data_IF_068702151943
#
_entry.id   IF_068702151943
#
_cell.length_a   1.000
_cell.length_b   1.000
_cell.length_c   1.000
_cell.angle_alpha   90.00
_cell.angle_beta   90.00
_cell.angle_gamma   90.00
#
_symmetry.space_group_name_H-M   'P 1'
#
loop_
_entity.id
_entity.type
_entity.pdbx_description
1 polymer ?
#
# COMPACT_ATOMS: atom_id res chain seq x y z
N UNK A 1 -7.87 -7.82 7.50
CA UNK A 1 -8.38 -7.41 6.66
C UNK A 1 -8.88 -9.34 5.66
N UNK A 2 -9.76 -8.77 4.82
CA UNK A 2 -10.55 -10.32 4.38
C UNK A 2 -9.78 -10.53 2.62
N UNK A 3 -9.93 -11.71 2.90
CA UNK A 3 -8.87 -11.67 0.99
C UNK A 3 -9.36 -11.34 0.26
N UNK A 4 -10.70 -11.01 -0.23
CA UNK A 4 -11.08 -10.85 -1.56
C UNK A 4 -11.01 -9.12 -1.61
N UNK A 5 -11.14 -8.39 0.14
CA UNK A 5 -10.24 -7.18 -0.29
C UNK A 5 -9.20 -6.80 -0.94
N UNK A 6 -8.53 -7.74 0.24
CA UNK A 6 -6.72 -7.99 -0.40
C UNK A 6 -6.29 -7.90 -1.72
N UNK A 7 -6.87 -8.95 -2.22
CA UNK A 7 -7.02 -9.22 -3.70
C UNK A 7 -7.24 -8.36 -5.01
N UNK A 8 -8.57 -7.83 -4.55
CA UNK A 8 -9.26 -6.07 -5.26
C UNK A 8 -8.39 -5.42 -4.86
N UNK A 9 -7.63 -5.11 -4.14
CA UNK A 9 -6.71 -3.67 -3.61
C UNK A 9 -5.80 -4.09 -4.15
N UNK A 10 -5.22 -5.32 -4.37
CA UNK A 10 -3.87 -5.63 -4.99
C UNK A 10 -4.14 -5.61 -6.85
N UNK A 11 -4.72 -5.93 -6.73
CA UNK A 11 -5.14 -6.22 -8.63
C UNK A 11 -5.35 -4.31 -8.99
N UNK A 12 -6.08 -3.52 -8.29
CA UNK A 12 -6.52 -2.39 -8.68
C UNK A 12 -4.87 -1.28 -8.59
N UNK A 13 -3.88 -1.64 -7.84
CA UNK A 13 -2.24 -1.01 -7.87
C UNK A 13 -1.34 -1.63 -8.13
N UNK A 14 -0.93 -2.70 -8.69
CA UNK A 14 -0.12 -3.50 -9.00
C UNK A 14 0.26 -3.00 -10.73
N UNK A 15 -0.57 -2.07 -11.06
CA UNK A 15 0.10 -1.65 -12.24
C UNK A 15 1.24 -0.24 -11.73
N UNK A 16 0.57 0.49 -10.94
CA UNK A 16 1.24 1.84 -10.53
C UNK A 16 2.66 1.07 -9.24
N UNK A 17 2.56 -0.23 -8.98
CA UNK A 17 3.75 -0.06 -7.53
C UNK A 17 5.25 -1.19 -8.53
N UNK A 18 6.18 -1.24 -8.19
CA UNK A 18 7.62 -1.30 -8.63
C UNK A 18 7.33 -2.79 -7.73
N UNK A 19 7.25 -2.81 -6.72
CA UNK A 19 7.40 -3.97 -5.28
C UNK A 19 6.06 -4.40 -4.96
N UNK A 20 5.14 -5.42 -5.90
CA UNK A 20 4.07 -6.25 -5.70
C UNK A 20 4.20 -7.19 -4.06
N UNK A 21 5.52 -7.44 -3.98
CA UNK A 21 5.51 -8.50 -2.65
C UNK A 21 5.40 -7.44 -1.05
N UNK A 22 6.03 -6.44 -1.23
CA UNK A 22 5.87 -5.29 -0.03
C UNK A 22 4.52 -4.77 -0.46
N UNK A 23 3.76 -4.88 -1.14
CA UNK A 23 2.20 -4.38 -0.75
C UNK A 23 1.59 -5.43 -0.58
N UNK A 24 1.77 -6.76 -0.78
CA UNK A 24 1.25 -7.97 -0.44
C UNK A 24 1.50 -8.22 0.76
N UNK A 25 2.77 -8.21 1.63
CA UNK A 25 2.85 -7.89 2.90
C UNK A 25 2.45 -6.42 3.62
N UNK A 26 1.88 -5.50 3.27
CA UNK A 26 1.27 -4.62 3.68
C UNK A 26 0.05 -4.82 4.03
N UNK A 27 -0.81 -5.84 2.76
CA UNK A 27 -1.87 -5.78 2.83
C UNK A 27 -2.34 -6.82 4.03
N UNK A 28 -1.72 -8.00 4.41
CA UNK A 28 -1.66 -9.19 5.05
C UNK A 28 -1.95 -8.69 5.99
N UNK A 29 -0.89 -7.68 6.69
CA UNK A 29 -0.64 -6.85 8.33
C UNK A 29 -1.52 -5.93 8.27
N UNK A 30 -2.47 -5.80 7.59
CA UNK A 30 -3.37 -4.74 7.80
C UNK A 30 -4.77 -5.08 8.12
N UNK A 31 -5.55 -4.59 9.64
CA UNK A 31 -6.38 -5.19 9.77
C UNK A 31 -7.84 -4.70 8.63
N UNK A 32 -7.84 -3.85 8.41
CA UNK A 32 -9.26 -2.93 7.27
C UNK A 32 -8.23 -1.73 6.94
N UNK A 33 -8.91 -1.05 5.72
CA UNK A 33 -8.30 -0.05 5.06
C UNK A 33 -7.80 1.03 5.84
N UNK A 34 -8.71 1.15 6.57
CA UNK A 34 -8.26 2.58 7.67
C UNK A 34 -6.53 2.26 8.74
N UNK A 35 -6.47 1.03 8.59
CA UNK A 35 -5.20 0.77 9.45
C UNK A 35 -4.03 0.42 8.16
N UNK A 36 -4.40 0.07 6.67
CA UNK A 36 -3.77 0.20 5.71
C UNK A 36 -3.00 1.60 5.24
N UNK A 37 -4.08 2.45 5.44
CA UNK A 37 -3.91 4.33 4.71
C UNK A 37 -3.22 4.64 6.01
N UNK A 38 -3.19 4.20 7.68
CA UNK A 38 -2.48 4.65 8.59
C UNK A 38 -0.43 3.79 8.28
N UNK A 39 -0.94 3.26 7.87
CA UNK A 39 0.34 2.23 7.73
C UNK A 39 1.29 2.81 6.73
N UNK A 40 0.83 3.57 5.50
CA UNK A 40 1.04 4.11 4.45
C UNK A 40 1.71 5.08 4.44
N UNK A 41 0.85 6.34 5.45
CA UNK A 41 1.01 7.36 5.75
C UNK A 41 2.20 7.47 6.54
N UNK A 42 2.70 6.78 7.95
CA UNK A 42 3.41 6.46 8.64
C UNK A 42 4.79 6.15 7.61
N UNK A 43 4.61 5.25 6.56
CA UNK A 43 5.70 4.88 5.72
C UNK A 43 5.96 6.30 5.13
N UNK A 44 5.13 6.96 4.49
CA UNK A 44 5.77 8.37 3.98
C UNK A 44 6.38 9.42 4.49
N UNK A 45 5.44 9.19 5.76
CA UNK A 45 6.43 10.34 6.45
C UNK A 45 8.26 9.74 6.61
N UNK A 46 8.27 8.18 7.08
CA UNK A 46 9.62 7.96 7.43
C UNK A 46 10.52 7.51 5.84
N UNK A 47 9.85 7.52 4.89
CA UNK A 47 10.72 7.45 3.38
C UNK A 47 11.52 8.52 3.61
N UNK A 48 12.60 8.62 3.08
CA UNK A 48 13.53 9.53 2.60
C UNK A 48 13.88 9.34 0.67
N UNK A 49 13.38 8.01 0.74
CA UNK A 49 13.65 7.91 -0.89
C UNK A 49 12.20 8.61 -1.28
N UNK A 50 13.01 10.07 -2.39
CA UNK A 50 11.80 10.40 -3.00
C UNK A 50 11.01 9.83 -4.21
N UNK A 51 12.02 8.36 -4.73
CA UNK A 51 10.78 7.62 -5.82
C UNK A 51 10.24 6.18 -5.24
N UNK A 52 10.55 6.11 -4.03
CA UNK A 52 9.93 5.20 -3.00
C UNK A 52 8.42 5.64 -2.46
N UNK A 53 8.90 7.06 -2.07
CA UNK A 53 7.86 7.78 -1.41
C UNK A 53 6.51 8.40 -2.44
N UNK A 54 7.16 8.59 -3.77
CA UNK A 54 6.55 9.07 -4.55
C UNK A 54 5.13 7.45 -4.75
N UNK A 55 6.25 6.23 -4.54
CA UNK A 55 5.50 5.11 -5.52
C UNK A 55 4.43 4.72 -4.24
N UNK A 56 4.67 5.02 -2.68
CA UNK A 56 3.81 4.81 -1.35
C UNK A 56 2.44 5.95 -1.60
N UNK A 57 2.77 7.28 -2.22
CA UNK A 57 1.66 8.40 -2.03
C UNK A 57 0.55 7.64 -3.09
N UNK A 58 1.11 7.34 -4.37
CA UNK A 58 0.25 6.53 -5.55
C UNK A 58 -0.42 5.53 -5.40
N UNK A 59 0.38 4.42 -4.25
CA UNK A 59 -0.71 3.52 -3.46
C UNK A 59 -2.13 4.00 -2.73
N UNK A 60 -1.63 4.91 -1.82
CA UNK A 60 -2.45 5.33 -1.00
C UNK A 60 -3.76 6.19 -1.88
N UNK A 61 -3.46 7.00 -2.76
CA UNK A 61 -4.48 7.64 -3.82
C UNK A 61 -5.51 6.69 -4.13
N UNK A 62 -4.80 5.65 -4.75
CA UNK A 62 -5.62 4.96 -5.48
C UNK A 62 -6.50 3.53 -4.88
N UNK A 63 -5.99 3.95 -3.19
CA UNK A 63 -7.01 3.03 -2.08
C UNK A 63 -8.07 3.77 -2.14
#
# INVERSE_FOLDING_TARGET
>A
MDKDMQHEILMKIAPYVSNIEFLRELLINSENIEDLKNKLNNLIENEEDIIKKTDLRIILDKI
#
